data_IF_196553523817
#
_entry.id   IF_196553523817
#
_cell.length_a   1.000
_cell.length_b   1.000
_cell.length_c   1.000
_cell.angle_alpha   90.00
_cell.angle_beta   90.00
_cell.angle_gamma   90.00
#
_symmetry.space_group_name_H-M   'P 1'
#
loop_
_entity.id
_entity.type
_entity.pdbx_description
1 polymer ?
#
# COMPACT_ATOMS: atom_id res chain seq x y z
N UNK A 1 -43.14 25.01 -16.43
CA UNK A 1 -41.86 25.41 -17.10
C UNK A 1 -41.28 23.89 -15.89
N UNK A 2 -40.71 23.21 -16.77
CA UNK A 2 -40.40 21.86 -15.91
C UNK A 2 -39.05 21.96 -16.10
N UNK A 3 -37.82 22.16 -15.56
CA UNK A 3 -37.36 21.87 -15.33
C UNK A 3 -36.77 21.22 -14.94
N UNK A 4 -35.99 19.83 -16.27
CA UNK A 4 -35.85 18.46 -16.41
C UNK A 4 -34.31 18.96 -16.20
N UNK A 5 -33.79 18.44 -14.54
CA UNK A 5 -32.73 18.53 -14.36
C UNK A 5 -31.71 17.15 -15.11
N UNK A 6 -30.85 17.62 -15.78
CA UNK A 6 -30.00 17.14 -16.50
C UNK A 6 -28.70 16.76 -15.57
N UNK A 7 -29.27 15.48 -15.18
CA UNK A 7 -28.51 14.87 -14.35
C UNK A 7 -27.02 14.96 -14.68
N UNK A 8 -26.14 15.98 -13.77
CA UNK A 8 -24.72 16.29 -14.26
C UNK A 8 -24.30 15.20 -13.96
N UNK A 9 -23.37 14.54 -15.06
CA UNK A 9 -22.38 13.65 -14.60
C UNK A 9 -21.69 13.04 -13.55
N UNK A 10 -22.57 12.26 -12.62
CA UNK A 10 -22.29 12.24 -11.34
C UNK A 10 -21.09 10.37 -11.40
N UNK A 11 -20.39 10.66 -11.20
CA UNK A 11 -19.61 9.46 -10.98
C UNK A 11 -19.53 9.16 -9.51
N UNK A 12 -19.88 7.76 -9.57
CA UNK A 12 -19.72 6.88 -7.88
C UNK A 12 -18.76 6.03 -7.49
N UNK A 13 -17.77 5.81 -6.45
CA UNK A 13 -17.08 5.57 -6.22
C UNK A 13 -17.30 4.65 -5.04
N UNK A 14 -17.63 3.56 -4.68
CA UNK A 14 -17.73 2.71 -3.77
C UNK A 14 -16.20 2.45 -2.69
N UNK A 15 -16.80 2.80 -1.56
CA UNK A 15 -15.43 2.60 -0.44
C UNK A 15 -15.84 1.55 0.67
N UNK A 16 -14.69 0.33 0.25
CA UNK A 16 -15.14 -0.71 1.25
C UNK A 16 -14.11 -0.63 2.43
N UNK A 17 -14.35 -0.68 3.77
CA UNK A 17 -13.97 -0.63 4.88
C UNK A 17 -12.65 -0.99 4.70
N UNK A 18 -11.30 -0.42 5.21
CA UNK A 18 -10.16 -1.41 5.11
C UNK A 18 -10.07 -2.70 6.17
N UNK A 19 -9.39 -4.00 5.64
CA UNK A 19 -9.70 -5.14 6.41
C UNK A 19 -8.33 -4.65 7.46
N UNK A 20 -8.56 -4.89 8.67
CA UNK A 20 -7.46 -4.89 9.56
C UNK A 20 -6.09 -5.44 9.57
N UNK A 21 -6.15 -6.27 8.83
CA UNK A 21 -4.80 -7.29 8.33
C UNK A 21 -5.21 -7.96 6.84
N UNK A 22 -4.30 -7.49 6.02
CA UNK A 22 -4.33 -8.78 4.78
C UNK A 22 -3.04 -9.31 5.36
N UNK A 23 -3.60 -10.94 4.62
CA UNK A 23 -2.96 -11.77 5.33
C UNK A 23 -2.02 -12.19 4.04
N UNK A 24 -0.62 -12.46 4.38
CA UNK A 24 0.54 -12.59 3.85
C UNK A 24 1.16 -13.82 2.76
N UNK A 25 -0.33 -14.39 2.60
CA UNK A 25 0.01 -15.52 2.22
C UNK A 25 -1.79 -15.60 0.58
N UNK A 26 -1.02 -15.83 -0.59
CA UNK A 26 -1.37 -15.20 -1.98
C UNK A 26 -3.01 -15.86 -1.61
N UNK A 27 -3.17 -17.11 -1.88
CA UNK A 27 -4.63 -18.07 -1.40
C UNK A 27 -5.81 -16.92 -0.58
N UNK A 28 -5.24 -16.81 0.39
CA UNK A 28 -5.68 -15.88 1.89
C UNK A 28 -6.01 -14.74 1.29
N UNK A 29 -5.24 -13.53 0.99
CA UNK A 29 -5.09 -12.41 0.34
C UNK A 29 -6.44 -12.39 -0.57
N UNK A 30 -6.64 -13.27 -1.64
CA UNK A 30 -7.50 -13.64 -2.63
C UNK A 30 -9.30 -13.81 -2.16
N UNK A 31 -9.14 -14.55 -1.00
CA UNK A 31 -10.30 -15.05 -0.74
C UNK A 31 -10.77 -13.91 0.48
N UNK A 32 -9.56 -12.89 1.47
CA UNK A 32 -9.99 -11.83 2.03
C UNK A 32 -10.65 -10.41 1.36
N UNK A 33 -10.24 -10.86 -0.17
CA UNK A 33 -10.70 -9.91 -1.27
C UNK A 33 -12.42 -10.36 -1.38
N UNK A 34 -12.30 -11.46 -1.98
CA UNK A 34 -13.60 -11.82 -2.74
C UNK A 34 -14.34 -11.75 -1.22
N UNK A 35 -13.93 -11.46 0.22
CA UNK A 35 -14.92 -11.48 1.17
C UNK A 35 -15.70 -10.24 1.38
N UNK A 36 -14.45 -8.92 1.33
CA UNK A 36 -14.68 -7.77 1.49
C UNK A 36 -15.38 -7.17 0.29
N UNK A 37 -15.11 -7.27 -0.59
CA UNK A 37 -16.28 -7.06 -1.99
C UNK A 37 -17.52 -7.67 -1.72
N UNK A 38 -17.50 -8.80 -0.94
CA UNK A 38 -19.55 -9.19 -0.73
C UNK A 38 -19.93 -8.55 0.55
N UNK A 39 -19.17 -7.72 1.01
CA UNK A 39 -20.04 -6.82 2.37
C UNK A 39 -20.07 -5.60 1.61
N UNK A 40 -21.17 -5.13 1.85
CA UNK A 40 -21.72 -3.72 1.93
C UNK A 40 -20.49 -2.61 1.84
N UNK A 41 -20.74 -1.48 1.15
CA UNK A 41 -19.40 -0.64 1.04
C UNK A 41 -20.12 0.01 2.21
N UNK A 42 -18.99 1.17 2.96
CA UNK A 42 -18.62 1.38 3.92
C UNK A 42 -19.59 2.95 3.56
N UNK A 43 -19.41 3.87 2.90
CA UNK A 43 -19.38 4.98 2.21
C UNK A 43 -19.40 4.57 0.67
N UNK A 44 -20.08 5.93 -0.13
CA UNK A 44 -19.61 6.04 -1.15
C UNK A 44 -19.11 7.75 -1.32
N UNK A 45 -18.14 7.73 -2.39
CA UNK A 45 -18.15 9.15 -2.97
C UNK A 45 -18.71 9.48 -4.06
N UNK A 46 -19.57 10.89 -4.34
CA UNK A 46 -20.04 10.76 -5.40
C UNK A 46 -19.65 12.49 -5.81
N UNK A 47 -18.82 12.22 -7.27
CA UNK A 47 -18.28 13.56 -7.72
C UNK A 47 -19.05 13.62 -9.24
N UNK A 48 -19.66 14.64 -8.90
CA UNK A 48 -19.88 15.78 -9.79
C UNK A 48 -19.39 16.67 -10.39
N UNK A 49 -19.81 17.72 -11.33
CA UNK A 49 -18.73 18.37 -12.31
C UNK A 49 -18.71 19.94 -11.16
N UNK A 50 -19.62 19.84 -9.95
CA UNK A 50 -19.27 21.11 -9.14
C UNK A 50 -18.92 20.52 -7.76
N UNK A 51 -19.63 19.51 -7.19
CA UNK A 51 -19.85 19.51 -5.98
C UNK A 51 -19.15 17.75 -5.57
N UNK A 52 -18.13 17.38 -4.49
CA UNK A 52 -17.89 15.73 -3.99
C UNK A 52 -18.61 15.77 -2.92
N UNK A 53 -19.47 14.59 -3.24
CA UNK A 53 -20.54 13.72 -1.85
C UNK A 53 -20.11 13.36 -1.53
N UNK A 54 -20.20 13.05 0.21
CA UNK A 54 -20.29 11.38 0.77
C UNK A 54 -20.87 11.12 1.08
N UNK A 55 -21.68 10.06 1.09
CA UNK A 55 -22.92 9.05 1.07
C UNK A 55 -22.90 7.95 1.47
N UNK A 56 -23.81 7.61 2.41
CA UNK A 56 -24.04 6.09 2.74
C UNK A 56 -24.96 5.34 1.73
N UNK A 57 -24.24 4.39 1.28
CA UNK A 57 -24.62 3.55 -0.09
C UNK A 57 -25.59 2.84 0.62
N UNK A 58 -26.43 2.62 1.72
CA UNK A 58 -27.49 1.65 1.81
C UNK A 58 -28.36 2.38 1.58
N UNK A 59 -28.79 3.56 2.33
CA UNK A 59 -29.62 4.70 1.79
C UNK A 59 -30.04 6.09 1.32
N UNK A 60 -28.15 6.36 0.47
CA UNK A 60 -28.03 6.88 -0.21
C UNK A 60 -28.19 8.59 0.52
N UNK A 61 -27.77 8.31 1.81
CA UNK A 61 -28.05 9.42 2.74
C UNK A 61 -26.85 10.27 2.80
N UNK A 62 -26.99 11.78 2.38
CA UNK A 62 -25.82 12.69 2.10
C UNK A 62 -25.35 12.89 3.50
N UNK A 63 -23.72 12.12 4.10
CA UNK A 63 -23.18 12.31 4.85
C UNK A 63 -22.41 14.06 5.46
N UNK A 64 -21.83 14.30 4.00
CA UNK A 64 -20.83 15.04 3.85
C UNK A 64 -20.86 15.61 2.35
N UNK A 65 -20.79 16.92 2.10
CA UNK A 65 -20.72 17.54 0.62
C UNK A 65 -19.96 19.03 0.69
N UNK A 66 -18.79 19.34 -0.45
CA UNK A 66 -18.75 20.04 -0.93
C UNK A 66 -18.15 20.27 -1.96
N UNK A 67 -17.99 21.83 -2.28
CA UNK A 67 -17.50 22.23 -4.09
C UNK A 67 -16.48 21.67 -4.27
N UNK A 68 -16.01 21.27 -5.27
CA UNK A 68 -15.28 20.36 -5.85
C UNK A 68 -13.85 21.24 -6.01
N UNK A 69 -13.69 22.60 -5.62
CA UNK A 69 -12.62 23.75 -6.06
C UNK A 69 -11.98 23.81 -4.16
N UNK A 70 -13.08 23.60 -3.25
CA UNK A 70 -12.65 23.56 -2.23
C UNK A 70 -11.92 22.06 -1.62
N UNK A 71 -12.19 20.81 -2.88
CA UNK A 71 -11.65 19.97 -1.69
C UNK A 71 -10.49 19.74 -2.71
N UNK A 72 -9.62 19.75 -1.49
CA UNK A 72 -7.72 19.34 -1.58
C UNK A 72 -7.84 17.58 -1.90
N UNK A 73 -7.53 16.85 -3.27
CA UNK A 73 -6.86 15.66 -3.06
C UNK A 73 -5.16 15.62 -3.40
N UNK A 74 -4.42 15.04 -2.50
CA UNK A 74 -3.24 14.69 -2.14
C UNK A 74 -2.76 13.24 -2.47
N UNK A 75 -2.03 13.46 -3.24
CA UNK A 75 -1.02 11.83 -3.00
C UNK A 75 -0.28 11.51 -2.11
N UNK A 76 -0.67 10.11 -1.32
CA UNK A 76 -0.08 9.79 -0.07
C UNK A 76 0.30 8.51 -0.07
N UNK A 77 1.54 8.04 0.99
CA UNK A 77 1.87 6.52 1.04
C UNK A 77 1.89 6.23 2.26
N UNK A 78 1.71 5.38 3.07
CA UNK A 78 0.99 4.49 3.74
C UNK A 78 2.20 3.38 3.91
N UNK A 79 3.47 2.98 4.99
CA UNK A 79 4.65 2.08 4.83
C UNK A 79 4.55 1.59 5.71
N UNK A 80 3.57 0.64 6.29
CA UNK A 80 3.91 0.22 7.88
C UNK A 80 5.16 -0.30 8.35
N UNK A 81 5.71 -0.42 9.41
CA UNK A 81 6.46 -0.84 9.89
C UNK A 81 6.25 -2.23 10.55
N UNK A 82 7.55 -2.82 10.45
CA UNK A 82 7.59 -4.22 11.27
C UNK A 82 8.64 -3.47 12.62
N UNK A 83 7.56 -3.91 14.04
CA UNK A 83 7.57 -3.39 15.43
C UNK A 83 7.92 -4.33 16.28
N UNK A 84 7.78 -5.77 15.59
CA UNK A 84 8.50 -6.73 16.36
C UNK A 84 9.91 -7.63 16.16
N UNK A 85 10.74 -7.02 15.45
CA UNK A 85 12.10 -7.34 15.10
C UNK A 85 12.75 -5.92 15.45
N UNK A 86 14.34 -6.63 16.14
CA UNK A 86 15.06 -5.22 16.34
C UNK A 86 15.63 -4.12 14.46
N UNK A 87 14.85 -5.23 13.53
CA UNK A 87 14.84 -4.42 12.00
C UNK A 87 14.01 -3.34 12.41
N UNK A 88 14.13 -2.09 12.05
CA UNK A 88 12.98 -1.30 11.42
C UNK A 88 12.36 -1.20 9.84
N UNK A 89 11.75 -2.59 9.36
CA UNK A 89 11.82 -2.67 7.83
C UNK A 89 10.26 -2.57 7.56
N UNK A 90 10.02 -1.69 6.44
CA UNK A 90 8.86 -1.15 5.95
C UNK A 90 8.56 -2.93 5.35
N UNK A 91 7.72 -3.00 5.70
CA UNK A 91 6.53 -4.07 5.24
C UNK A 91 6.25 -4.31 3.79
N UNK A 92 5.71 -3.12 3.55
CA UNK A 92 5.36 -2.68 2.05
C UNK A 92 4.99 -1.00 2.03
N UNK A 93 4.83 -0.33 0.34
CA UNK A 93 4.40 0.77 0.51
C UNK A 93 3.20 0.99 0.10
N UNK A 94 2.28 1.55 0.35
CA UNK A 94 0.56 1.13 -0.13
C UNK A 94 0.52 3.01 -0.40
N UNK A 95 -0.06 3.24 -2.22
CA UNK A 95 -0.70 4.58 -2.46
C UNK A 95 -1.46 4.70 -1.68
N UNK A 96 -1.78 5.89 -1.38
CA UNK A 96 -2.85 6.83 -0.84
C UNK A 96 -3.57 7.54 -1.70
N UNK A 97 -4.59 8.26 -1.42
CA UNK A 97 -5.25 9.58 -1.82
C UNK A 97 -6.39 9.97 -0.83
N UNK A 98 -5.53 11.21 -0.34
CA UNK A 98 -6.14 11.63 0.73
C UNK A 98 -6.86 13.06 0.13
N UNK A 99 -8.11 12.86 0.62
CA UNK A 99 -9.74 13.83 0.62
C UNK A 99 -10.01 14.93 1.59
N UNK A 100 -9.28 15.47 1.72
CA UNK A 100 -9.83 16.73 2.48
C UNK A 100 -10.23 18.50 1.82
N UNK A 101 -11.49 18.35 3.09
CA UNK A 101 -12.09 19.38 2.22
C UNK A 101 -13.60 20.14 3.30
N UNK A 102 -13.84 21.21 3.23
CA UNK A 102 -14.92 22.13 5.00
C UNK A 102 -15.40 20.63 4.71
N UNK A 103 -16.54 20.87 5.81
CA UNK A 103 -17.94 20.12 6.76
C UNK A 103 -17.28 18.68 6.67
N UNK A 104 -16.06 18.49 7.28
CA UNK A 104 -15.80 17.06 7.94
C UNK A 104 -15.36 16.37 6.81
N UNK A 105 -15.10 17.05 5.38
CA UNK A 105 -14.73 16.33 4.56
C UNK A 105 -13.40 15.51 4.57
N UNK A 106 -12.83 14.22 5.39
CA UNK A 106 -11.54 13.57 5.91
C UNK A 106 -11.61 12.16 5.22
N UNK A 107 -11.33 11.97 3.95
CA UNK A 107 -11.45 10.38 3.43
C UNK A 107 -10.07 10.51 2.65
N UNK A 108 -9.23 9.05 3.78
CA UNK A 108 -8.07 8.27 3.07
C UNK A 108 -8.97 7.07 2.21
N UNK A 109 -8.09 7.32 1.03
CA UNK A 109 -8.43 6.18 0.26
C UNK A 109 -7.28 5.22 -0.25
N UNK A 110 -7.44 3.85 0.12
CA UNK A 110 -5.92 3.13 -0.51
C UNK A 110 -6.44 2.51 -1.62
N UNK A 111 -5.97 1.76 -2.09
CA UNK A 111 -5.55 0.15 -3.19
C UNK A 111 -6.09 -0.62 -2.53
N UNK A 112 -6.12 -1.83 -2.56
CA UNK A 112 -5.60 -3.15 -1.96
C UNK A 112 -4.80 -3.97 -2.99
N UNK A 113 -3.99 -4.88 -2.21
CA UNK A 113 -3.24 -5.56 -2.58
C UNK A 113 -3.06 -6.54 -3.77
N UNK A 114 -2.17 -6.25 -4.76
CA UNK A 114 -2.45 -7.23 -6.10
C UNK A 114 -1.80 -8.58 -5.98
N UNK A 115 -1.42 -8.82 -5.03
CA UNK A 115 -0.31 -9.88 -4.54
C UNK A 115 0.90 -9.55 -3.49
N UNK A 116 1.06 -11.11 -2.82
CA UNK A 116 1.68 -10.96 -1.76
C UNK A 116 3.27 -11.17 -2.38
N UNK A 117 4.40 -11.28 -1.92
CA UNK A 117 5.59 -12.22 -1.75
C UNK A 117 6.48 -12.23 -0.53
N UNK A 118 7.00 -13.22 -0.67
CA UNK A 118 7.93 -13.42 0.71
C UNK A 118 8.59 -11.96 0.99
N UNK A 119 9.30 -11.83 0.06
CA UNK A 119 10.87 -10.66 -0.33
C UNK A 119 10.36 -8.71 0.23
N UNK A 120 9.24 -9.06 -0.56
CA UNK A 120 8.53 -7.10 -0.62
C UNK A 120 7.20 -7.25 -0.09
N UNK A 121 6.73 -8.22 0.98
CA UNK A 121 5.07 -8.05 1.10
C UNK A 121 4.17 -8.22 0.40
N UNK A 122 3.41 -6.84 1.00
CA UNK A 122 2.00 -6.30 -0.18
C UNK A 122 2.59 -5.95 -0.90
N UNK A 123 2.47 -6.83 -2.38
CA UNK A 123 2.67 -5.73 -3.58
C UNK A 123 1.20 -4.83 -4.05
N UNK A 124 1.50 -3.44 -4.71
CA UNK A 124 0.17 -2.59 -5.27
C UNK A 124 0.86 -2.71 -6.96
N UNK A 125 -0.59 -2.50 -7.32
CA UNK A 125 -0.85 -2.60 -9.04
C UNK A 125 0.25 -1.22 -9.39
N UNK A 126 -0.61 -0.05 -8.72
CA UNK A 126 0.16 1.30 -8.88
C UNK A 126 0.88 2.35 -7.80
N UNK A 127 1.94 3.18 -8.08
CA UNK A 127 2.84 3.85 -7.04
C UNK A 127 2.19 5.26 -7.26
N UNK A 128 2.77 6.49 -6.64
CA UNK A 128 2.74 7.51 -6.77
C UNK A 128 4.23 7.97 -7.56
N UNK A 129 4.32 8.28 -8.43
CA UNK A 129 5.97 8.71 -8.89
C UNK A 129 6.34 9.91 -7.91
N UNK A 130 7.77 9.82 -7.68
CA UNK A 130 8.73 10.95 -7.18
C UNK A 130 7.94 12.30 -7.45
N UNK A 131 7.39 12.70 -8.78
CA UNK A 131 7.64 14.11 -8.55
C UNK A 131 6.27 14.43 -8.41
N UNK A 132 5.03 13.38 -7.74
CA UNK A 132 3.60 13.54 -7.00
C UNK A 132 4.10 14.11 -5.63
N UNK A 133 5.58 14.22 -5.05
CA UNK A 133 5.55 14.44 -3.83
C UNK A 133 5.02 13.85 -2.32
N UNK A 134 4.71 12.37 -3.13
CA UNK A 134 3.53 11.98 -1.99
C UNK A 134 3.96 11.94 -0.13
N UNK A 135 2.49 12.60 0.21
CA UNK A 135 3.01 12.47 2.13
C UNK A 135 3.45 11.34 2.67
N UNK A 136 4.13 11.29 3.37
CA UNK A 136 4.71 10.09 3.95
C UNK A 136 3.99 9.79 5.20
N UNK A 137 2.96 8.88 5.18
CA UNK A 137 1.94 9.30 6.90
C UNK A 137 2.79 8.56 7.74
N UNK A 138 3.56 8.18 7.69
CA UNK A 138 4.23 7.28 8.57
C UNK A 138 5.45 8.08 9.40
N UNK A 139 5.97 8.77 8.12
CA UNK A 139 7.39 9.55 8.94
C UNK A 139 6.91 11.14 9.58
N UNK A 140 5.76 11.59 8.96
CA UNK A 140 4.84 13.11 9.04
C UNK A 140 4.45 12.74 10.60
N UNK A 141 3.97 11.57 11.07
CA UNK A 141 3.41 11.82 12.29
C UNK A 141 4.24 10.20 13.42
N UNK A 142 4.92 10.15 13.58
CA UNK A 142 5.75 9.06 14.07
C UNK A 142 5.57 9.63 15.54
N UNK A 143 5.28 10.88 15.84
CA UNK A 143 5.12 11.33 17.42
C UNK A 143 4.13 11.10 18.13
N UNK A 144 3.05 10.74 17.15
CA UNK A 144 1.15 11.73 17.47
C UNK A 144 0.40 10.57 18.02
N UNK A 145 1.04 9.05 17.45
CA UNK A 145 -0.02 8.19 17.59
C UNK A 145 -1.17 8.01 16.99
N UNK A 146 -1.69 9.08 15.87
CA UNK A 146 -2.97 9.48 15.24
C UNK A 146 -2.55 7.78 13.96
N UNK A 147 -3.48 6.85 13.83
CA UNK A 147 -2.87 6.01 13.01
C UNK A 147 -3.79 6.48 11.63
N UNK A 148 -2.86 7.25 10.99
CA UNK A 148 -3.35 7.62 9.56
C UNK A 148 -3.32 6.94 8.76
N UNK A 149 -3.96 5.09 8.63
CA UNK A 149 -4.08 4.59 8.12
C UNK A 149 -4.98 4.67 6.95
N UNK A 150 -5.37 3.99 5.53
CA UNK A 150 -6.38 3.86 4.54
C UNK A 150 -6.90 3.50 5.94
N UNK A 151 -8.30 4.68 5.78
CA UNK A 151 -9.50 3.38 6.43
C UNK A 151 -10.90 3.44 5.21
N UNK A 152 -10.44 3.63 4.12
CA UNK A 152 -11.33 3.09 2.69
C UNK A 152 -10.46 2.30 1.73
N UNK A 153 -11.01 1.43 1.13
CA UNK A 153 -10.20 0.97 0.00
C UNK A 153 -11.01 0.83 -1.04
N UNK A 154 -10.47 0.88 -2.62
CA UNK A 154 -11.41 0.92 -4.00
C UNK A 154 -10.61 -0.65 -4.24
N UNK A 155 -11.57 -0.54 -5.52
CA UNK A 155 -11.18 -1.23 -6.77
C UNK A 155 -10.19 -1.13 -7.56
N UNK A 156 -9.53 -1.82 -8.32
CA UNK A 156 -7.99 -1.13 -9.17
C UNK A 156 -8.85 -0.30 -9.75
N UNK A 157 -9.93 -0.77 -11.15
CA UNK A 157 -10.68 0.31 -11.66
C UNK A 157 -11.18 1.76 -11.16
N UNK A 158 -11.57 1.56 -10.15
CA UNK A 158 -12.28 2.83 -8.98
C UNK A 158 -11.00 3.33 -9.02
N UNK A 159 -9.67 2.93 -8.46
CA UNK A 159 -8.83 3.96 -8.09
C UNK A 159 -8.31 4.78 -8.96
N UNK A 160 -8.02 3.99 -10.36
CA UNK A 160 -7.98 4.72 -11.72
C UNK A 160 -8.34 6.02 -12.10
N UNK A 161 -9.52 5.60 -12.03
CA UNK A 161 -10.94 6.41 -12.42
C UNK A 161 -11.18 7.40 -11.57
N UNK A 162 -10.76 7.51 -10.21
CA UNK A 162 -10.70 8.29 -9.02
C UNK A 162 -9.82 8.72 -8.98
N UNK A 163 -8.49 8.70 -9.28
CA UNK A 163 -7.43 9.72 -9.24
C UNK A 163 -7.44 10.38 -10.77
N UNK A 164 -7.54 9.54 -11.24
CA UNK A 164 -7.90 10.94 -13.26
C UNK A 164 -9.27 11.53 -12.97
N UNK A 165 -10.57 11.61 -12.06
CA UNK A 165 -11.12 12.85 -11.68
C UNK A 165 -10.75 13.82 -10.81
N UNK A 166 -9.45 13.69 -10.14
CA UNK A 166 -8.97 14.52 -9.55
C UNK A 166 -7.64 15.36 -10.11
N UNK A 167 -7.31 14.95 -11.50
CA UNK A 167 -6.37 15.63 -12.23
C UNK A 167 -4.81 15.00 -11.91
N UNK A 168 -4.94 13.75 -10.68
CA UNK A 168 -3.81 12.95 -9.80
C UNK A 168 -3.28 12.26 -11.37
N UNK A 169 -4.06 11.42 -12.32
CA UNK A 169 -3.45 10.71 -12.88
C UNK A 169 -1.96 10.03 -13.69
N UNK A 170 -1.62 11.39 -14.29
CA UNK A 170 -0.17 11.66 -14.68
C UNK A 170 0.94 11.57 -13.66
N UNK A 171 0.34 11.47 -12.19
CA UNK A 171 1.18 11.26 -11.18
C UNK A 171 1.09 10.11 -10.81
N UNK A 172 0.29 9.00 -11.30
CA UNK A 172 0.20 7.64 -10.93
C UNK A 172 1.37 6.87 -11.75
N UNK A 173 2.42 5.71 -12.07
CA UNK A 173 2.04 4.77 -12.54
C UNK A 173 1.21 3.62 -12.43
N UNK A 174 1.54 2.60 -13.41
CA UNK A 174 1.21 1.36 -13.22
C UNK A 174 2.40 0.65 -13.17
N UNK A 175 2.90 0.11 -11.67
CA UNK A 175 3.87 -0.49 -11.83
C UNK A 175 3.83 -2.13 -12.06
N UNK A 176 2.88 -2.50 -12.62
CA UNK A 176 2.71 -4.07 -12.91
C UNK A 176 2.63 -3.95 -14.42
N UNK A 177 2.24 -3.05 -15.29
CA UNK A 177 2.32 -2.75 -16.53
C UNK A 177 3.45 -2.57 -17.03
N UNK A 178 4.32 -1.92 -16.19
CA UNK A 178 6.13 -1.41 -16.43
C UNK A 178 6.82 -2.43 -15.92
N UNK A 179 6.61 -3.68 -15.81
CA UNK A 179 7.36 -4.66 -15.29
C UNK A 179 8.20 -4.57 -14.20
N UNK A 180 8.02 -3.41 -13.65
CA UNK A 180 8.89 -3.02 -11.85
C UNK A 180 8.79 -3.43 -10.80
N UNK A 181 7.65 -4.03 -10.79
CA UNK A 181 7.06 -4.62 -9.62
C UNK A 181 8.34 -6.47 -9.50
N UNK A 182 8.12 -7.16 -11.18
CA UNK A 182 8.77 -7.82 -11.12
C UNK A 182 10.48 -8.50 -11.43
N UNK A 183 10.65 -6.66 -11.63
CA UNK A 183 12.15 -6.48 -11.51
C UNK A 183 12.45 -6.24 -9.88
N UNK A 184 12.38 -5.81 -9.16
CA UNK A 184 12.51 -5.77 -8.27
C UNK A 184 12.38 -7.02 -7.10
N UNK A 185 11.36 -8.02 -7.82
CA UNK A 185 11.31 -9.01 -6.87
C UNK A 185 12.53 -10.11 -7.29
N UNK A 186 12.68 -10.24 -8.35
CA UNK A 186 13.82 -10.71 -9.11
C UNK A 186 14.90 -10.61 -8.51
N UNK A 187 15.61 -9.06 -8.37
CA UNK A 187 16.56 -8.79 -8.09
C UNK A 187 16.82 -9.51 -6.31
N UNK A 188 16.12 -8.60 -5.65
CA UNK A 188 15.84 -9.62 -4.11
C UNK A 188 15.92 -11.14 -4.14
N UNK A 189 15.22 -11.70 -5.02
CA UNK A 189 16.02 -12.94 -5.25
C UNK A 189 17.14 -13.58 -5.80
N UNK A 190 17.62 -12.83 -6.38
CA UNK A 190 19.60 -13.15 -6.79
C UNK A 190 20.01 -12.30 -5.86
N UNK A 191 19.50 -11.08 -4.95
CA UNK A 191 20.96 -10.85 -4.20
C UNK A 191 20.57 -12.50 -2.52
N UNK A 192 19.28 -12.65 -2.37
CA UNK A 192 19.35 -13.56 -1.72
C UNK A 192 20.03 -14.92 -1.66
N UNK A 193 19.69 -15.46 -3.10
CA UNK A 193 20.73 -16.39 -3.59
C UNK A 193 22.04 -16.33 -3.50
N UNK A 194 22.32 -15.20 -3.55
CA UNK A 194 23.55 -14.75 -3.92
C UNK A 194 24.36 -14.97 -2.54
N UNK A 195 23.93 -14.45 -1.52
CA UNK A 195 24.03 -13.86 0.22
C UNK A 195 24.36 -15.55 0.74
N UNK A 196 23.40 -16.64 0.41
CA UNK A 196 23.00 -17.56 0.59
C UNK A 196 24.07 -18.14 0.62
N UNK A 197 24.61 -18.39 -0.44
CA UNK A 197 25.51 -19.22 -1.48
C UNK A 197 26.91 -18.92 -0.70
N UNK A 198 26.96 -17.46 -0.62
CA UNK A 198 28.13 -16.48 0.36
C UNK A 198 28.63 -17.49 1.80
N UNK A 199 27.58 -17.31 2.28
CA UNK A 199 27.49 -17.94 3.52
C UNK A 199 27.90 -19.64 3.70
N UNK A 200 27.22 -20.38 2.87
CA UNK A 200 28.07 -21.79 2.67
C UNK A 200 28.97 -21.75 2.13
N UNK A 201 29.72 -20.87 1.68
CA UNK A 201 31.03 -21.08 1.09
C UNK A 201 31.93 -20.53 2.61
N UNK A 202 31.77 -19.71 2.99
CA UNK A 202 32.23 -19.25 4.17
C UNK A 202 32.18 -20.40 5.59
N UNK A 203 31.72 -20.59 5.28
CA UNK A 203 31.13 -22.00 6.47
C UNK A 203 31.90 -23.20 5.83
N UNK A 204 32.20 -23.61 4.54
CA UNK A 204 32.64 -24.78 4.21
C UNK A 204 33.59 -24.54 4.76
N UNK A 205 34.60 -23.04 4.33
CA UNK A 205 35.76 -22.56 4.46
C UNK A 205 36.29 -23.05 5.85
N UNK A 206 35.55 -22.18 6.37
CA UNK A 206 35.80 -22.46 8.25
C UNK A 206 35.91 -23.78 8.49
N UNK A 207 34.80 -24.67 8.42
CA UNK A 207 34.99 -25.86 8.73
C UNK A 207 35.93 -26.78 8.28
N UNK A 208 36.94 -26.69 6.93
CA UNK A 208 37.45 -27.13 6.67
C UNK A 208 38.84 -26.96 7.60
N UNK A 209 38.86 -25.61 7.34
CA UNK A 209 39.98 -25.20 8.37
C UNK A 209 40.12 -25.43 9.87
N UNK A 210 39.03 -25.71 10.17
CA UNK A 210 38.34 -25.88 11.76
C UNK A 210 39.18 -27.46 11.92
N UNK A 211 39.13 -28.26 11.09
CA UNK A 211 38.63 -29.47 11.12
C UNK A 211 40.84 -29.59 10.52
N UNK A 212 41.09 -29.06 9.28
CA UNK A 212 42.60 -28.70 9.67
C UNK A 212 43.37 -28.38 11.09
N UNK A 213 43.07 -27.04 11.79
CA UNK A 213 43.42 -26.80 12.82
C UNK A 213 44.01 -28.19 13.83
N UNK A 214 42.27 -29.18 14.59
CA UNK A 214 41.99 -29.85 14.61
C UNK A 214 43.54 -31.14 14.53
N UNK A 215 43.67 -31.80 13.22
CA UNK A 215 44.15 -32.65 12.92
C UNK A 215 45.38 -32.36 13.14
N UNK A 216 46.10 -31.20 12.31
CA UNK A 216 47.43 -30.75 12.64
C UNK A 216 48.19 -30.56 13.69
N UNK A 217 46.77 -30.50 15.18
CA UNK A 217 47.32 -30.05 16.69
C UNK A 217 48.13 -28.53 16.69
N UNK A 218 47.49 -27.94 15.92
CA UNK A 218 48.02 -26.43 15.59
C UNK A 218 46.96 -25.70 16.71
N UNK A 219 46.02 -26.07 17.43
CA UNK A 219 45.43 -25.47 18.29
C UNK A 219 46.64 -25.27 19.60
N UNK A 220 47.23 -24.47 20.12
CA UNK A 220 48.61 -24.26 20.82
C UNK A 220 47.62 -24.10 22.21
N UNK A 221 47.62 -25.46 22.57
CA UNK A 221 47.20 -24.98 24.00
C UNK A 221 48.34 -24.49 25.10
N UNK A 222 48.12 -23.58 25.21
CA UNK A 222 48.91 -21.96 26.37
C UNK A 222 48.79 -22.83 27.99
N UNK A 223 48.90 -24.22 28.42
CA UNK A 223 49.07 -24.17 29.54
C UNK A 223 50.12 -23.13 29.97
N UNK A 224 49.17 -22.68 31.72
CA UNK A 224 50.08 -22.18 32.44
C UNK A 224 50.96 -23.09 33.36
#
# INVERSE_FOLDING_TARGET
MSTKDESAATTRYLLFAKPEKFSYQQRALEDDTVKLFAQQPLLAIDVGEETVSVVDPASDALISSAAIREVTATPGTYAPMDQSSESTRRLYTQPLLLLEGPGSLDVRIGILPMRVTTWTGHQFRYAWRRKARPLDLDHAYRHDRVERRPMHVVTDAEWRSLVGTFGLATLVVDEYASGALDSEAKFMKVVGIAFAALIIAATTVFFGWFIWAIATGNIHHHQH
#
